data_IF_611304067891
#
_entry.id   IF_611304067891
#
_cell.length_a   1.000
_cell.length_b   1.000
_cell.length_c   1.000
_cell.angle_alpha   90.00
_cell.angle_beta   90.00
_cell.angle_gamma   90.00
#
_symmetry.space_group_name_H-M   'P 1'
#
loop_
_entity.id
_entity.type
_entity.pdbx_description
1 polymer ?
#
# COMPACT_ATOMS: atom_id res chain seq x y z
N UNK A 1 -16.43 2.30 -7.54
CA UNK A 1 -15.54 3.67 -6.45
C UNK A 1 -14.18 3.10 -5.92
N UNK A 2 -13.35 4.32 -5.83
CA UNK A 2 -12.51 3.63 -5.66
C UNK A 2 -11.95 3.26 -4.43
N UNK A 3 -11.27 1.86 -4.31
CA UNK A 3 -10.96 1.27 -2.69
C UNK A 3 -10.37 2.26 -2.13
N UNK A 4 -9.81 2.34 -0.46
CA UNK A 4 -9.35 2.91 0.04
C UNK A 4 -8.81 1.92 1.12
N UNK A 5 -7.03 2.36 1.24
CA UNK A 5 -6.23 1.66 2.06
C UNK A 5 -6.00 2.31 3.57
N UNK A 6 -5.99 2.55 4.50
CA UNK A 6 -5.43 3.14 5.58
C UNK A 6 -4.49 2.65 6.49
N UNK A 7 -3.50 3.50 6.62
CA UNK A 7 -2.11 3.04 7.08
C UNK A 7 -1.51 3.91 8.01
N UNK A 8 -1.30 3.46 9.13
CA UNK A 8 -0.41 4.34 10.30
C UNK A 8 1.33 4.66 10.17
N UNK A 9 1.34 5.65 10.45
CA UNK A 9 2.86 6.16 10.27
C UNK A 9 3.58 5.16 11.37
N UNK A 10 3.37 4.92 12.35
CA UNK A 10 3.93 4.16 12.99
C UNK A 10 4.04 2.71 12.92
N UNK A 11 3.08 2.12 11.10
CA UNK A 11 3.52 1.38 10.99
C UNK A 11 4.41 0.81 9.89
N UNK A 12 4.15 1.82 8.93
CA UNK A 12 5.10 1.85 7.87
C UNK A 12 5.12 3.41 7.65
N UNK A 13 6.39 4.09 7.38
CA UNK A 13 6.85 5.41 6.79
C UNK A 13 6.98 5.25 5.57
N UNK A 14 6.74 6.53 4.75
CA UNK A 14 6.07 6.89 3.39
C UNK A 14 6.69 5.76 1.99
N UNK A 15 8.20 6.37 2.82
CA UNK A 15 9.24 5.30 1.60
C UNK A 15 8.80 3.96 1.38
N UNK A 16 8.44 3.21 2.61
CA UNK A 16 8.08 1.96 2.73
C UNK A 16 7.01 1.66 1.72
N UNK A 17 6.14 2.67 1.85
CA UNK A 17 4.92 2.71 0.68
C UNK A 17 5.44 2.82 -0.28
N UNK A 18 5.92 3.57 -0.77
CA UNK A 18 6.71 3.77 -2.48
C UNK A 18 7.07 2.58 -2.49
N UNK A 19 8.31 2.14 -2.32
CA UNK A 19 8.66 0.71 -2.47
C UNK A 19 7.93 -0.01 -2.95
N UNK A 20 6.98 -0.97 -2.24
CA UNK A 20 6.17 -1.78 -1.90
C UNK A 20 5.07 -1.51 -3.56
N UNK A 21 4.78 -0.31 -3.76
CA UNK A 21 3.87 0.33 -4.96
C UNK A 21 4.59 -0.23 -5.70
N UNK A 22 6.16 0.06 -6.16
CA UNK A 22 7.06 -0.08 -7.09
C UNK A 22 7.00 -1.93 -7.60
N UNK A 23 7.29 -2.81 -6.35
CA UNK A 23 7.20 -4.57 -6.34
C UNK A 23 6.15 -4.54 -6.79
N UNK A 24 5.00 -4.03 -6.78
CA UNK A 24 3.57 -4.26 -7.03
C UNK A 24 3.58 -3.99 -8.36
N UNK A 25 4.38 -3.41 -9.05
CA UNK A 25 3.61 -2.38 -10.33
C UNK A 25 2.73 -1.68 -9.96
N UNK A 26 2.71 -1.32 -9.52
CA UNK A 26 1.39 -0.25 -9.08
C UNK A 26 1.95 1.40 -9.15
N UNK A 27 3.31 1.57 -9.59
CA UNK A 27 3.48 2.93 -9.54
C UNK A 27 3.28 3.77 -10.25
N UNK A 28 1.94 4.83 -9.97
CA UNK A 28 1.35 6.05 -10.80
C UNK A 28 0.21 5.16 -10.96
N UNK A 29 -0.38 4.28 -10.70
CA UNK A 29 -1.84 3.22 -10.30
C UNK A 29 -2.27 4.25 -9.27
N UNK A 30 -2.00 3.62 -8.21
CA UNK A 30 -2.13 4.23 -7.48
C UNK A 30 -1.83 5.79 -6.12
N UNK A 31 -3.05 6.06 -5.90
CA UNK A 31 -2.89 7.55 -4.93
C UNK A 31 -2.33 7.34 -3.46
N UNK A 32 -1.43 8.29 -2.90
CA UNK A 32 -1.26 8.64 -1.68
C UNK A 32 -1.97 10.08 -1.19
N UNK A 33 -2.78 10.17 -0.18
CA UNK A 33 -3.19 11.08 0.55
C UNK A 33 -2.17 11.28 1.95
N UNK A 34 -1.92 12.25 2.62
CA UNK A 34 -1.73 12.22 3.96
C UNK A 34 -2.65 12.38 4.52
N UNK A 35 -2.84 11.72 6.02
CA UNK A 35 -3.69 12.12 7.01
C UNK A 35 -2.44 12.00 8.10
N UNK A 36 -3.38 12.64 9.82
CA UNK A 36 -3.12 13.70 10.71
C UNK A 36 -1.98 12.25 11.40
N UNK A 37 -2.44 10.88 11.02
CA UNK A 37 -1.95 9.79 12.01
C UNK A 37 -1.45 8.49 11.10
N UNK A 38 -1.35 9.21 9.32
CA UNK A 38 -0.47 8.31 8.83
C UNK A 38 -0.86 8.52 6.77
N UNK A 39 -0.92 7.21 6.09
CA UNK A 39 -1.40 7.84 5.19
C UNK A 39 -2.78 6.80 4.66
N UNK A 40 -3.75 7.39 3.74
CA UNK A 40 -4.67 6.41 3.10
C UNK A 40 -4.18 6.70 1.08
N UNK A 41 -4.24 5.05 1.08
CA UNK A 41 -4.03 4.87 0.00
C UNK A 41 -4.96 4.63 -0.72
N UNK A 42 -5.15 4.94 -2.23
CA UNK A 42 -6.60 4.91 -2.97
C UNK A 42 -6.20 4.04 -4.33
N UNK A 43 -6.84 2.98 -4.33
CA UNK A 43 -6.78 2.09 -5.34
C UNK A 43 -8.18 2.47 -6.33
N UNK A 44 -7.38 2.32 -7.79
CA UNK A 44 -8.65 2.31 -8.82
C UNK A 44 -9.28 1.35 -9.13
N UNK A 45 -10.65 1.39 -9.24
CA UNK A 45 -11.08 0.32 -8.98
C UNK A 45 -12.08 0.59 -10.71
N UNK A 46 -11.53 0.99 -11.68
CA UNK A 46 -12.11 1.18 -13.17
C UNK A 46 -12.51 -0.12 -13.89
N UNK A 47 -11.61 -1.29 -13.68
CA UNK A 47 -11.69 -2.33 -13.91
C UNK A 47 -12.22 -3.62 -13.06
N UNK A 48 -12.84 -3.49 -11.53
CA UNK A 48 -13.00 -3.86 -10.43
C UNK A 48 -12.25 -4.93 -10.25
N UNK A 49 -10.69 -4.55 -10.30
CA UNK A 49 -9.53 -5.39 -9.62
C UNK A 49 -9.28 -4.83 -8.29
N UNK A 50 -9.79 -3.54 -7.79
CA UNK A 50 -9.20 -2.66 -6.87
C UNK A 50 -9.23 -3.76 -5.36
N UNK A 51 -9.81 -4.36 -5.47
CA UNK A 51 -9.69 -5.41 -4.24
C UNK A 51 -8.65 -6.54 -4.06
N UNK A 52 -8.21 -7.31 -5.59
CA UNK A 52 -7.06 -7.84 -5.44
C UNK A 52 -5.83 -7.19 -5.66
N UNK A 53 -5.85 -5.69 -6.40
CA UNK A 53 -4.78 -4.67 -6.11
C UNK A 53 -3.98 -4.56 -4.39
N UNK A 54 -5.27 -4.02 -3.89
CA UNK A 54 -5.25 -4.00 -2.54
C UNK A 54 -4.29 -5.21 -1.88
N UNK A 55 -5.34 -6.63 -1.54
CA UNK A 55 -4.84 -7.58 -0.96
C UNK A 55 -3.24 -7.60 -1.42
N UNK A 56 -2.75 -7.88 -2.58
CA UNK A 56 -1.25 -8.00 -3.19
C UNK A 56 -0.50 -6.88 -2.43
N UNK A 57 -1.26 -5.60 -2.43
CA UNK A 57 -0.07 -4.54 -1.28
C UNK A 57 -0.08 -4.98 -0.33
N UNK A 58 -0.97 -5.33 0.78
CA UNK A 58 -1.25 -5.49 1.94
C UNK A 58 0.03 -6.88 2.23
N UNK A 59 -0.19 -7.77 1.44
CA UNK A 59 0.71 -8.98 1.30
C UNK A 59 2.32 -8.96 1.48
N UNK A 60 2.77 -7.47 0.32
CA UNK A 60 3.81 -7.60 0.40
C UNK A 60 4.33 -6.26 1.41
N UNK A 61 3.70 -6.13 1.87
CA UNK A 61 3.74 -4.81 3.15
C UNK A 61 4.39 -5.76 4.38
N UNK A 62 3.67 -7.14 4.79
CA UNK A 62 3.54 -7.83 5.73
C UNK A 62 5.15 -9.10 5.73
N UNK A 63 5.05 -9.27 3.95
CA UNK A 63 6.76 -9.68 3.59
C UNK A 63 7.58 -9.11 4.00
N UNK A 64 7.69 -7.51 3.65
CA UNK A 64 9.07 -6.88 4.11
C UNK A 64 9.06 -6.93 5.59
N UNK A 65 7.95 -6.91 6.33
CA UNK A 65 8.36 -6.74 7.63
C UNK A 65 8.26 -8.21 8.33
N UNK A 66 8.32 -9.50 7.74
CA UNK A 66 8.63 -10.78 7.78
C UNK A 66 10.03 -11.23 7.51
N UNK A 67 10.81 -10.29 6.27
CA UNK A 67 12.24 -10.53 5.89
C UNK A 67 12.92 -9.17 6.85
N UNK A 68 12.46 -8.94 7.17
CA UNK A 68 13.36 -8.20 8.21
C UNK A 68 13.61 -8.00 9.59
N UNK A 69 12.51 -8.27 10.11
CA UNK A 69 12.63 -9.05 11.51
C UNK A 69 13.25 -10.83 12.04
N UNK A 70 12.99 -11.54 10.70
CA UNK A 70 13.70 -13.00 10.69
C UNK A 70 14.51 -13.11 10.21
N UNK A 71 15.73 -12.20 10.46
CA UNK A 71 17.15 -12.25 10.58
C UNK A 71 17.96 -12.60 11.55
#
# INVERSE_FOLDING_TARGET
MNKTLSISAMQYDFHTLLKVSDICGLTGEIGFHDTPNGYLISFPDGDGKADKRMAEYQSRLKDLENNIWNR
#
